data_IF_134184443069
#
_entry.id   IF_134184443069
#
_cell.length_a   1.000
_cell.length_b   1.000
_cell.length_c   1.000
_cell.angle_alpha   90.00
_cell.angle_beta   90.00
_cell.angle_gamma   90.00
#
_symmetry.space_group_name_H-M   'P 1'
#
loop_
_entity.id
_entity.type
_entity.pdbx_description
1 polymer ?
#
# COMPACT_ATOMS: atom_id res chain seq x y z
N UNK A 1 -14.01 -1.46 -15.22
CA UNK A 1 -12.91 -0.23 -15.82
C UNK A 1 -12.19 -0.09 -14.37
N UNK A 2 -10.67 0.40 -14.53
CA UNK A 2 -10.01 0.44 -12.89
C UNK A 2 -10.03 2.00 -12.93
N UNK A 3 -10.10 2.35 -12.08
CA UNK A 3 -9.63 3.32 -10.58
C UNK A 3 -8.47 4.23 -10.90
N UNK A 4 -8.22 5.25 -11.54
CA UNK A 4 -7.07 6.01 -11.43
C UNK A 4 -6.41 5.66 -10.11
N UNK A 5 -5.13 6.03 -9.47
CA UNK A 5 -4.42 5.33 -9.14
C UNK A 5 -4.17 6.94 -7.59
N UNK A 6 -4.30 7.76 -8.01
CA UNK A 6 -4.36 9.34 -7.13
C UNK A 6 -6.12 9.21 -7.01
N UNK A 7 -6.94 8.97 -7.58
CA UNK A 7 -8.26 8.55 -7.22
C UNK A 7 -8.78 7.61 -6.06
N UNK A 8 -8.31 6.70 -6.20
CA UNK A 8 -7.97 5.07 -5.32
C UNK A 8 -7.38 5.77 -3.72
N UNK A 9 -6.39 5.97 -4.69
CA UNK A 9 -5.63 6.74 -2.86
C UNK A 9 -6.39 7.96 -1.91
N UNK A 10 -6.95 8.46 -3.30
CA UNK A 10 -7.89 9.64 -2.09
C UNK A 10 -9.31 9.49 -1.60
N UNK A 11 -9.45 8.40 -1.81
CA UNK A 11 -10.71 7.43 -1.41
C UNK A 11 -10.09 6.07 -0.08
N UNK A 12 -8.90 5.83 -0.23
CA UNK A 12 -8.75 5.09 0.81
C UNK A 12 -8.12 5.87 1.88
N UNK A 13 -7.62 6.99 1.21
CA UNK A 13 -7.27 8.03 2.67
C UNK A 13 -8.44 8.28 3.41
N UNK A 14 -9.68 8.77 3.38
CA UNK A 14 -10.59 9.28 3.41
C UNK A 14 -11.17 7.81 4.77
N UNK A 15 -10.98 6.97 3.57
CA UNK A 15 -11.41 5.50 4.52
C UNK A 15 -11.63 5.89 6.11
N UNK A 16 -9.41 5.27 5.92
CA UNK A 16 -8.68 5.28 6.80
C UNK A 16 -8.66 6.13 7.97
N UNK A 17 -9.07 7.74 7.40
CA UNK A 17 -9.47 8.93 8.48
C UNK A 17 -11.24 8.49 9.04
N UNK A 18 -11.72 8.16 8.41
CA UNK A 18 -13.19 8.18 8.80
C UNK A 18 -12.90 6.75 10.57
N UNK A 19 -11.94 5.90 10.17
CA UNK A 19 -11.81 4.63 10.95
C UNK A 19 -11.05 5.39 12.16
N UNK A 20 -10.12 6.55 12.07
CA UNK A 20 -9.03 7.35 12.72
C UNK A 20 -8.04 6.23 13.08
N UNK A 21 -7.30 5.80 11.79
CA UNK A 21 -6.12 5.15 11.01
C UNK A 21 -5.52 5.98 10.74
N UNK A 22 -4.34 6.86 10.81
CA UNK A 22 -3.43 7.43 10.44
C UNK A 22 -2.80 6.91 9.26
N UNK A 23 -2.94 7.94 8.05
CA UNK A 23 -2.10 6.92 6.83
C UNK A 23 -1.75 8.32 6.07
N UNK A 24 -0.77 8.03 5.47
CA UNK A 24 0.30 9.12 5.03
C UNK A 24 1.11 8.26 3.79
N UNK A 25 1.04 9.69 2.78
CA UNK A 25 1.67 9.27 1.64
C UNK A 25 3.14 9.13 1.47
N UNK A 26 3.91 8.66 1.73
CA UNK A 26 5.53 8.85 1.54
C UNK A 26 6.24 8.95 0.27
N UNK A 27 5.59 8.68 -0.83
CA UNK A 27 6.09 8.67 -2.36
C UNK A 27 5.17 8.78 -3.05
N UNK A 28 4.60 10.03 -3.59
CA UNK A 28 3.97 10.10 -4.72
C UNK A 28 4.36 9.18 -6.07
N UNK A 29 3.46 8.78 -6.76
CA UNK A 29 4.12 8.19 -7.97
C UNK A 29 3.21 8.81 -9.25
N UNK A 30 2.83 7.99 -10.51
CA UNK A 30 1.96 8.74 -11.18
C UNK A 30 0.71 8.63 -11.07
N UNK A 31 0.07 9.65 -11.36
CA UNK A 31 -1.65 10.03 -10.97
C UNK A 31 -2.72 8.76 -11.65
N UNK A 32 -2.11 8.15 -13.18
CA UNK A 32 -3.06 7.70 -13.50
C UNK A 32 -3.18 6.25 -13.09
N UNK A 33 -1.99 5.53 -12.87
CA UNK A 33 -1.25 4.21 -13.33
C UNK A 33 -0.20 3.38 -12.60
N UNK A 34 0.09 4.17 -11.65
CA UNK A 34 1.51 4.43 -10.81
C UNK A 34 0.70 2.94 -9.72
N UNK A 35 1.47 1.79 -9.56
CA UNK A 35 1.51 0.92 -8.78
C UNK A 35 1.79 1.63 -7.10
N UNK A 36 0.85 0.77 -6.29
CA UNK A 36 0.84 1.22 -5.23
C UNK A 36 0.60 0.22 -4.25
N UNK A 37 2.29 0.74 -3.26
CA UNK A 37 2.98 -0.08 -1.54
C UNK A 37 1.55 0.19 -1.33
N UNK A 38 1.75 -0.68 0.63
CA UNK A 38 1.20 0.02 1.84
C UNK A 38 2.04 -0.43 2.31
N UNK A 39 2.38 0.04 3.41
CA UNK A 39 3.22 -0.43 4.57
C UNK A 39 2.12 -0.03 5.81
N UNK A 40 1.72 -1.37 6.29
CA UNK A 40 0.77 -1.26 7.18
C UNK A 40 1.15 -1.52 8.45
N UNK A 41 1.85 -0.59 9.55
CA UNK A 41 2.68 -0.89 10.79
C UNK A 41 2.18 -1.15 11.94
N UNK A 42 2.29 -2.23 12.42
CA UNK A 42 1.35 -2.74 13.41
C UNK A 42 2.16 -2.74 15.13
N UNK A 43 3.51 -2.14 14.79
CA UNK A 43 4.53 -1.85 16.01
C UNK A 43 5.53 -0.98 15.80
N UNK A 44 6.38 -0.64 16.29
CA UNK A 44 7.44 -0.27 16.23
C UNK A 44 8.42 -0.53 15.36
N UNK A 45 8.61 -1.92 15.37
CA UNK A 45 9.38 -2.19 14.30
C UNK A 45 8.60 -3.29 13.57
N UNK A 46 7.44 -3.15 13.44
CA UNK A 46 6.75 -4.55 12.81
C UNK A 46 5.66 -4.29 11.43
N UNK A 47 6.13 -4.31 10.59
CA UNK A 47 5.43 -3.51 9.11
C UNK A 47 4.91 -4.72 8.24
N UNK A 48 3.70 -4.48 7.75
CA UNK A 48 3.36 -5.45 6.31
C UNK A 48 3.51 -4.74 5.49
N UNK A 49 4.47 -5.19 4.18
CA UNK A 49 4.19 -4.62 3.53
C UNK A 49 3.47 -5.19 2.26
N UNK A 50 2.45 -4.37 1.51
CA UNK A 50 1.05 -4.77 0.85
C UNK A 50 1.57 -4.60 -0.60
N UNK A 51 1.62 -4.97 -1.73
CA UNK A 51 1.40 -5.01 -3.37
C UNK A 51 0.88 -5.07 -4.24
N UNK A 52 0.81 -4.89 -5.15
CA UNK A 52 0.40 -5.45 -6.42
C UNK A 52 0.23 -7.03 -6.78
N UNK A 53 -1.20 -7.26 -6.84
CA UNK A 53 -0.66 -8.84 -6.72
C UNK A 53 0.02 -9.30 -8.04
N UNK A 54 0.13 -10.78 -8.13
CA UNK A 54 0.69 -11.21 -9.49
C UNK A 54 0.02 -11.78 -10.13
N UNK A 55 -1.45 -11.75 -10.12
CA UNK A 55 -2.35 -12.04 -11.22
C UNK A 55 -3.32 -10.84 -11.36
N UNK A 56 -4.66 -11.10 -11.37
CA UNK A 56 -5.88 -9.70 -11.73
C UNK A 56 -5.34 -8.90 -10.91
N UNK A 57 -5.42 -7.23 -11.51
CA UNK A 57 -5.26 -6.44 -10.14
C UNK A 57 -6.59 -6.21 -9.34
N UNK A 58 -7.73 -6.67 -9.85
CA UNK A 58 -9.13 -6.16 -9.62
C UNK A 58 -9.68 -7.64 -9.37
N UNK A 59 -10.76 -7.31 -8.07
CA UNK A 59 -11.28 -8.40 -7.57
C UNK A 59 -12.73 -8.53 -8.31
N UNK A 60 -13.75 -9.85 -8.30
CA UNK A 60 -14.62 -9.56 -8.81
C UNK A 60 -15.88 -8.50 -8.49
N UNK A 61 -15.68 -7.66 -7.42
CA UNK A 61 -16.45 -6.27 -7.23
C UNK A 61 -15.45 -5.29 -7.94
N UNK A 62 -14.65 -5.27 -8.45
CA UNK A 62 -13.54 -3.94 -9.01
C UNK A 62 -12.56 -3.11 -8.29
N UNK A 63 -13.15 -4.15 -7.15
CA UNK A 63 -11.99 -3.35 -6.14
C UNK A 63 -10.26 -3.68 -6.37
N UNK A 64 -8.95 -2.79 -6.10
CA UNK A 64 -7.92 -3.33 -6.27
C UNK A 64 -7.57 -4.66 -4.91
N UNK A 65 -6.92 -5.54 -5.23
CA UNK A 65 -6.34 -6.61 -4.75
C UNK A 65 -4.92 -6.31 -4.50
N UNK A 66 -4.44 -6.65 -2.75
CA UNK A 66 -3.22 -6.11 -2.43
C UNK A 66 -2.29 -7.57 -1.56
N UNK A 67 -1.77 -7.73 -2.30
CA UNK A 67 -0.81 -8.75 -1.70
C UNK A 67 0.60 -8.81 -1.02
N UNK A 68 0.64 -9.54 0.40
CA UNK A 68 1.58 -9.32 1.03
C UNK A 68 2.92 -9.58 0.29
N UNK A 69 4.37 -9.07 0.71
CA UNK A 69 5.74 -9.32 -0.14
C UNK A 69 6.56 -10.10 0.67
N UNK A 70 6.42 -10.04 2.09
CA UNK A 70 6.81 -11.19 2.88
C UNK A 70 5.63 -11.69 3.64
N UNK A 71 6.16 -12.78 4.03
CA UNK A 71 5.22 -14.22 4.63
C UNK A 71 4.74 -13.62 5.72
N UNK A 72 5.25 -12.79 6.45
CA UNK A 72 5.36 -11.68 7.73
C UNK A 72 5.72 -10.38 7.68
N UNK A 73 5.13 -9.81 8.62
CA UNK A 73 5.16 -8.62 9.50
C UNK A 73 6.87 -8.37 9.53
N UNK A 74 7.69 -7.57 8.89
CA UNK A 74 9.05 -7.46 8.87
C UNK A 74 9.60 -5.94 9.70
N UNK A 75 10.59 -5.92 10.03
CA UNK A 75 11.11 -4.77 10.22
C UNK A 75 11.56 -3.55 8.94
N UNK A 76 10.93 -1.80 9.52
CA UNK A 76 11.20 -1.26 8.94
C UNK A 76 12.30 -0.67 7.61
N UNK A 77 13.45 -1.20 8.30
CA UNK A 77 14.90 -1.25 6.93
C UNK A 77 14.29 -2.18 6.25
N UNK A 78 14.05 -2.97 6.20
CA UNK A 78 13.65 -4.61 5.20
C UNK A 78 12.59 -3.64 4.25
N UNK A 79 11.49 -3.45 4.53
CA UNK A 79 10.66 -2.59 3.78
C UNK A 79 11.24 -1.20 2.69
N UNK A 80 11.97 -0.92 3.56
CA UNK A 80 12.81 0.38 2.95
C UNK A 80 13.62 -0.28 2.02
N UNK A 81 14.73 -0.99 1.72
CA UNK A 81 15.24 -1.63 1.47
C UNK A 81 15.00 -2.59 -0.02
N UNK A 82 13.45 -3.15 0.35
CA UNK A 82 12.14 -3.75 -0.79
C UNK A 82 11.90 -2.71 -1.87
N UNK A 83 11.52 -1.50 -1.48
CA UNK A 83 10.92 -0.37 -1.84
C UNK A 83 12.05 0.36 -2.52
N UNK A 84 12.94 0.95 -2.40
CA UNK A 84 14.20 1.32 -2.72
C UNK A 84 14.60 0.68 -4.24
N UNK A 85 14.42 -0.79 -4.02
CA UNK A 85 14.76 -1.69 -5.26
C UNK A 85 13.74 -1.15 -6.19
N UNK A 86 12.05 -1.65 -5.77
CA UNK A 86 11.12 -1.29 -6.65
C UNK A 86 11.27 0.48 -7.58
N UNK A 87 11.52 1.18 -6.80
CA UNK A 87 11.69 2.29 -7.32
C UNK A 87 12.75 2.54 -8.34
N UNK A 88 13.79 1.68 -7.97
CA UNK A 88 14.72 1.70 -9.44
C UNK A 88 14.21 1.01 -10.45
N UNK A 89 13.38 0.21 -10.66
CA UNK A 89 13.07 -0.29 -11.69
C UNK A 89 11.60 0.49 -12.22
N UNK A 90 10.74 1.06 -11.21
CA UNK A 90 9.71 1.81 -11.57
C UNK A 90 9.32 2.85 -10.80
N UNK A 91 9.96 4.00 -10.91
CA UNK A 91 10.05 5.51 -10.97
C UNK A 91 8.29 5.99 -10.45
N UNK A 92 7.70 5.36 -10.73
CA UNK A 92 5.85 6.33 -11.01
C UNK A 92 5.31 4.91 -9.30
N UNK A 93 5.86 4.51 -8.70
CA UNK A 93 5.12 3.53 -8.04
C UNK A 93 4.87 4.73 -6.87
N UNK A 94 3.78 4.40 -6.00
CA UNK A 94 3.32 5.40 -4.88
C UNK A 94 3.47 4.12 -3.79
N UNK A 95 3.82 5.17 -2.46
CA UNK A 95 3.97 4.37 -1.05
C UNK A 95 2.94 5.09 -0.24
N UNK A 96 2.19 4.64 0.20
CA UNK A 96 1.47 4.80 1.32
C UNK A 96 2.16 4.00 2.82
N UNK A 97 1.97 4.73 4.00
CA UNK A 97 2.15 4.31 5.16
C UNK A 97 0.68 4.79 6.18
N UNK A 98 -0.09 3.07 6.67
CA UNK A 98 -1.09 3.20 7.53
C UNK A 98 -0.58 2.42 8.84
N UNK A 99 -1.54 3.13 10.39
CA UNK A 99 -0.61 2.63 11.59
C UNK A 99 -1.98 1.86 11.94
N UNK A 100 -1.80 0.73 11.77
CA UNK A 100 -3.31 -0.45 12.19
C UNK A 100 -2.43 -1.33 12.82
N UNK A 101 -3.26 -1.57 14.58
CA UNK A 101 -2.36 -2.57 15.44
C UNK A 101 -2.67 -4.25 14.83
N UNK A 102 -3.72 -3.75 14.18
CA UNK A 102 -4.24 -5.36 13.74
C UNK A 102 -4.07 -5.91 12.18
N UNK A 103 -3.04 -5.14 11.58
CA UNK A 103 -2.51 -5.54 10.56
C UNK A 103 -3.59 -5.64 9.36
N UNK A 104 -4.55 -4.91 9.35
CA UNK A 104 -5.88 -5.32 8.45
C UNK A 104 -5.88 -4.10 7.52
N UNK A 105 -5.88 -2.60 7.66
CA UNK A 105 -6.09 -1.16 6.77
C UNK A 105 -6.71 -1.60 6.10
N UNK A 106 -7.91 -2.07 5.75
CA UNK A 106 -8.71 -2.41 4.91
C UNK A 106 -8.21 -3.21 3.70
N UNK A 107 -6.87 -3.74 4.03
CA UNK A 107 -6.61 -4.42 2.75
C UNK A 107 -6.44 -6.03 2.75
N UNK A 108 -7.06 -6.75 3.65
CA UNK A 108 -6.56 -8.07 4.32
C UNK A 108 -8.01 -8.58 4.90
#
# INVERSE_FOLDING_TARGET
MSVKSDIWIAAYRKRCDLEALPCVVVRKGALDAGSIYICIRISDDEVWLMGPPAGPLLDDLGDRIFEPRFETAVPQSQVDDYLARQAGYDPDIWVLEVEDRDGQAFLR
#
